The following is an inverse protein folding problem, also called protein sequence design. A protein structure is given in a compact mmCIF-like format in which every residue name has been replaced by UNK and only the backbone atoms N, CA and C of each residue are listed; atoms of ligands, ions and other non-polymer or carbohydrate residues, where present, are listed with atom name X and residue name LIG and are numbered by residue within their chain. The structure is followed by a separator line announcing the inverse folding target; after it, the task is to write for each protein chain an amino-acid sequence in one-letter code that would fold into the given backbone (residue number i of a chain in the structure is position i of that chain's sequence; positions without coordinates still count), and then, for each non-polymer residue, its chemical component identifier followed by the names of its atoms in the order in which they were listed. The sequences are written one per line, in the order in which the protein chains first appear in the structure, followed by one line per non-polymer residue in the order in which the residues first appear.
data_IF_570026738708
#
_entry.id   IF_570026738708
#
_cell.length_a   1.000
_cell.length_b   1.000
_cell.length_c   1.000
_cell.angle_alpha   90.00
_cell.angle_beta   90.00
_cell.angle_gamma   90.00
#
_symmetry.space_group_name_H-M   'P 1'
#
loop_
_entity.id
_entity.type
_entity.pdbx_description
1 polymer ?
#
# COMPACT_ATOMS: atom_id res chain seq x y z
N UNK A 1 -16.41 5.25 -16.04
CA UNK A 1 -16.80 5.70 -14.88
C UNK A 1 -16.32 7.07 -13.90
N UNK A 2 -17.25 7.80 -14.01
CA UNK A 2 -16.84 9.01 -13.71
C UNK A 2 -16.15 9.43 -12.12
N UNK A 3 -16.71 8.40 -10.85
CA UNK A 3 -16.16 8.08 -9.42
C UNK A 3 -15.63 6.66 -8.88
N UNK A 4 -14.49 6.71 -8.34
CA UNK A 4 -14.36 5.51 -7.84
C UNK A 4 -14.66 5.34 -6.04
N UNK A 5 -14.37 3.77 -5.76
CA UNK A 5 -14.46 3.72 -4.58
C UNK A 5 -16.07 3.80 -3.74
N UNK A 6 -16.94 4.74 -4.05
CA UNK A 6 -18.19 4.84 -3.57
C UNK A 6 -19.37 5.63 -4.07
N UNK A 7 -20.67 5.62 -4.05
CA UNK A 7 -22.11 5.89 -4.48
C UNK A 7 -21.64 7.79 -4.28
N UNK A 8 -21.96 8.65 -5.28
CA UNK A 8 -21.86 9.88 -5.15
C UNK A 8 -22.64 10.40 -3.72
N UNK A 9 -23.46 10.03 -3.24
CA UNK A 9 -24.30 10.36 -1.99
C UNK A 9 -23.14 10.43 -0.59
N UNK A 10 -22.66 9.43 -0.76
CA UNK A 10 -21.71 9.00 0.13
C UNK A 10 -20.78 10.51 0.94
N UNK A 11 -20.12 10.79 -0.63
CA UNK A 11 -19.60 11.66 -1.13
C UNK A 11 -19.78 13.24 -0.91
N UNK A 12 -21.17 13.24 -1.38
CA UNK A 12 -21.11 14.54 -0.97
C UNK A 12 -21.80 14.86 0.58
N UNK A 13 -22.29 13.80 0.92
CA UNK A 13 -22.53 13.72 2.90
C UNK A 13 -20.98 13.82 3.54
N UNK A 14 -19.79 13.57 3.02
CA UNK A 14 -18.37 13.40 3.59
C UNK A 14 -18.24 14.89 3.44
N UNK A 15 -18.12 15.59 2.17
CA UNK A 15 -17.88 17.11 1.89
C UNK A 15 -19.03 17.95 2.91
N UNK A 16 -20.26 17.95 2.88
CA UNK A 16 -21.35 18.59 3.50
C UNK A 16 -21.27 18.41 5.19
N UNK A 17 -20.55 17.89 5.68
CA UNK A 17 -20.60 17.50 7.18
C UNK A 17 -18.91 17.65 7.41
N UNK A 18 -18.40 17.88 6.86
CA UNK A 18 -16.49 18.13 7.16
C UNK A 18 -16.05 16.40 7.22
N UNK A 19 -16.66 15.19 6.74
CA UNK A 19 -16.19 13.73 7.83
C UNK A 19 -15.25 13.20 7.40
N UNK A 20 -13.91 13.64 6.86
CA UNK A 20 -13.00 12.83 6.71
C UNK A 20 -12.52 11.27 6.04
N UNK A 21 -13.89 11.08 7.16
CA UNK A 21 -13.76 9.33 6.91
C UNK A 21 -14.99 8.87 7.33
N UNK A 22 -15.74 8.52 6.36
CA UNK A 22 -17.24 8.03 6.04
C UNK A 22 -17.38 6.95 6.08
N UNK A 23 -16.29 6.11 6.57
CA UNK A 23 -16.64 4.61 6.47
C UNK A 23 -16.82 3.61 5.34
N UNK A 24 -15.49 4.07 4.66
CA UNK A 24 -15.41 3.60 2.90
C UNK A 24 -14.26 3.01 3.45
N UNK A 25 -13.39 2.61 1.63
CA UNK A 25 -12.21 2.35 0.79
C UNK A 25 -11.91 3.74 0.55
N UNK A 26 -12.20 4.73 0.76
CA UNK A 26 -12.03 5.98 -0.05
C UNK A 26 -12.58 6.10 -1.33
N UNK A 27 -12.66 7.28 -2.35
CA UNK A 27 -12.82 7.98 -3.10
C UNK A 27 -12.00 8.70 -3.81
N UNK A 28 -12.51 8.58 -5.46
CA UNK A 28 -11.85 9.85 -6.42
C UNK A 28 -12.17 9.88 -7.73
N UNK A 29 -12.55 11.15 -8.25
CA UNK A 29 -13.59 11.41 -9.28
C UNK A 29 -14.06 12.41 -9.20
N UNK A 30 -15.71 12.80 -10.27
CA UNK A 30 -16.53 13.52 -10.17
C UNK A 30 -17.52 13.72 -9.70
N UNK A 31 -18.14 14.38 -8.81
CA UNK A 31 -19.77 14.10 -8.84
C UNK A 31 -20.07 15.79 -8.13
N UNK A 32 -21.26 15.80 -9.05
CA UNK A 32 -21.83 17.50 -9.50
C UNK A 32 -21.13 18.31 -9.88
N UNK A 33 -20.23 17.98 -10.80
CA UNK A 33 -18.77 19.07 -11.53
C UNK A 33 -17.62 19.38 -10.38
N UNK A 34 -18.20 18.86 -9.59
CA UNK A 34 -16.67 18.89 -8.02
C UNK A 34 -15.54 17.70 -8.67
N UNK A 35 -14.36 18.42 -9.03
CA UNK A 35 -13.84 17.03 -8.82
C UNK A 35 -12.69 16.72 -7.53
N UNK A 36 -12.83 15.49 -6.76
CA UNK A 36 -12.40 15.37 -5.28
C UNK A 36 -11.58 14.00 -5.57
N UNK A 37 -10.97 14.24 -4.30
CA UNK A 37 -10.47 13.00 -3.79
C UNK A 37 -10.02 13.00 -1.86
N UNK A 38 -10.44 11.17 -1.72
CA UNK A 38 -10.12 11.77 -0.09
C UNK A 38 -8.92 11.63 0.27
N UNK A 39 -9.05 11.69 1.61
CA UNK A 39 -7.66 12.81 2.36
C UNK A 39 -6.65 11.83 2.84
N UNK A 40 -6.54 10.30 2.06
CA UNK A 40 -5.70 9.44 2.18
C UNK A 40 -5.48 9.13 0.80
N UNK A 41 -6.07 9.80 0.18
CA UNK A 41 -5.47 9.59 -1.87
C UNK A 41 -5.60 8.24 -2.30
N UNK A 42 -6.58 7.28 -1.95
CA UNK A 42 -6.27 5.75 -2.11
C UNK A 42 -6.64 5.50 -3.65
N UNK A 43 -7.72 6.57 -4.26
CA UNK A 43 -7.79 6.06 -5.31
C UNK A 43 -7.07 7.92 -6.15
N UNK A 44 -5.97 7.31 -6.99
CA UNK A 44 -5.01 8.31 -8.03
C UNK A 44 -6.27 8.89 -8.63
N UNK A 45 -5.66 9.93 -8.87
CA UNK A 45 -6.53 10.75 -9.48
C UNK A 45 -5.65 12.00 -10.20
N UNK A 46 -4.97 12.62 -11.93
CA UNK A 46 -4.99 13.15 -12.25
C UNK A 46 -5.74 14.28 -13.11
N UNK A 47 -4.71 15.15 -12.92
CA UNK A 47 -4.97 16.75 -14.08
C UNK A 47 -4.06 17.03 -14.67
N UNK A 48 -4.69 17.30 -16.03
CA UNK A 48 -3.48 18.23 -16.89
C UNK A 48 -4.31 19.84 -16.51
N UNK A 49 -4.13 20.78 -17.65
CA UNK A 49 -4.89 21.72 -17.59
C UNK A 49 -6.06 21.70 -18.72
N UNK A 50 -6.73 20.65 -19.41
CA UNK A 50 -7.97 20.75 -19.94
C UNK A 50 -8.68 19.50 -19.61
N UNK A 51 -8.32 18.75 -18.39
CA UNK A 51 -8.89 17.11 -17.93
C UNK A 51 -8.49 16.49 -17.13
N UNK A 52 -9.02 15.49 -16.76
CA UNK A 52 -8.60 14.55 -15.60
C UNK A 52 -8.88 13.45 -15.83
N UNK A 53 -8.29 12.51 -15.09
CA UNK A 53 -7.95 10.95 -15.26
C UNK A 53 -7.85 10.14 -14.26
N UNK A 54 -8.01 8.87 -14.36
CA UNK A 54 -7.68 7.96 -13.17
C UNK A 54 -6.14 7.67 -13.49
N UNK A 55 -6.16 7.43 -15.11
CA UNK A 55 -4.78 6.74 -15.66
C UNK A 55 -3.92 7.74 -15.69
N UNK A 56 -2.81 8.38 -15.72
CA UNK A 56 -1.96 9.51 -16.15
C UNK A 56 -1.77 9.71 -17.48
N UNK A 57 -1.35 7.85 -18.22
CA UNK A 57 -1.18 7.61 -19.88
C UNK A 57 -2.49 8.52 -20.43
N UNK A 58 -3.49 8.75 -20.02
CA UNK A 58 -4.58 9.17 -20.90
C UNK A 58 -4.63 11.24 -20.95
N UNK A 59 -3.69 11.69 -20.15
CA UNK A 59 -3.07 13.09 -19.88
C UNK A 59 -2.27 13.49 -21.31
N UNK A 60 -1.86 14.79 -21.53
CA UNK A 60 -0.83 15.01 -21.98
C UNK A 60 0.23 15.58 -21.10
N UNK A 61 -0.27 16.13 -19.78
CA UNK A 61 0.94 16.12 -18.86
C UNK A 61 0.11 16.13 -17.48
N UNK A 62 0.15 14.98 -16.97
CA UNK A 62 -0.50 14.65 -15.83
C UNK A 62 0.03 15.09 -14.83
N UNK A 63 -0.35 15.37 -13.80
CA UNK A 63 -0.40 16.10 -12.45
C UNK A 63 -1.03 15.47 -11.22
N UNK A 64 -0.92 14.86 -10.31
CA UNK A 64 -1.57 13.98 -9.00
C UNK A 64 -2.32 15.13 -8.53
N UNK A 65 -3.55 14.81 -8.27
CA UNK A 65 -4.53 15.51 -7.93
C UNK A 65 -4.49 15.09 -6.40
N UNK A 66 -4.23 16.56 -5.33
CA UNK A 66 -4.00 16.48 -4.14
C UNK A 66 -4.79 15.59 -3.40
N UNK A 67 -4.38 14.54 -2.44
CA UNK A 67 -5.37 14.13 -1.69
C UNK A 67 -6.38 15.19 -0.48
N UNK A 68 -7.87 14.77 -0.27
CA UNK A 68 -8.13 15.86 0.91
C UNK A 68 -8.98 17.26 0.19
N UNK A 69 -8.62 17.15 -1.26
CA UNK A 69 -9.20 18.23 -1.85
C UNK A 69 -10.69 17.93 -2.81
N UNK A 70 -11.00 19.40 -3.35
CA UNK A 70 -11.72 19.50 -4.17
C UNK A 70 -11.67 20.36 -5.15
N UNK A 71 -12.43 20.78 -6.26
CA UNK A 71 -11.60 21.57 -7.30
C UNK A 71 -13.00 21.67 -7.93
N UNK A 72 -13.85 22.98 -7.75
CA UNK A 72 -14.75 23.80 -8.59
C UNK A 72 -14.29 24.50 -9.29
N UNK A 73 -15.06 25.21 -10.20
CA UNK A 73 -15.11 26.70 -10.78
C UNK A 73 -14.36 27.64 -10.01
N UNK A 74 -13.87 27.35 -8.86
CA UNK A 74 -14.02 28.55 -7.89
C UNK A 74 -12.21 28.81 -7.92
N UNK A 75 -11.72 27.20 -7.75
CA UNK A 75 -10.26 27.28 -7.55
C UNK A 75 -10.25 25.65 -7.07
N UNK A 76 -9.04 25.49 -6.70
CA UNK A 76 -9.23 23.94 -5.29
C UNK A 76 -8.99 24.21 -4.10
N UNK A 77 -9.84 23.60 -3.09
CA UNK A 77 -10.28 23.69 -1.67
C UNK A 77 -9.56 22.80 -1.05
N UNK A 78 -9.30 22.52 0.26
CA UNK A 78 -9.42 21.68 1.05
C UNK A 78 -10.13 21.72 1.68
N UNK A 79 -10.89 20.09 1.28
CA UNK A 79 -12.15 19.69 2.04
C UNK A 79 -11.92 18.69 3.34
N UNK A 80 -10.88 18.34 3.35
CA UNK A 80 -10.88 17.39 4.70
C UNK A 80 -9.61 17.49 5.29
N UNK A 81 -8.75 16.88 6.13
CA UNK A 81 -7.41 16.38 6.63
C UNK A 81 -7.96 15.00 7.46
N UNK A 82 -6.91 14.24 8.11
CA UNK A 82 -6.59 13.49 8.84
C UNK A 82 -7.54 14.11 10.07
N UNK A 83 -8.42 12.86 10.60
CA UNK A 83 -8.77 13.28 12.11
C UNK A 83 -7.61 13.53 13.23
N UNK A 84 -7.67 14.66 14.21
CA UNK A 84 -7.11 14.10 15.67
C UNK A 84 -8.08 13.45 16.78
N UNK A 85 -8.51 12.43 16.93
CA UNK A 85 -9.64 11.77 17.48
C UNK A 85 -8.21 11.98 19.06
N UNK A 86 -9.40 11.67 20.05
CA UNK A 86 -9.11 11.48 21.31
C UNK A 86 -8.14 9.78 21.48
N UNK A 87 -7.55 9.96 22.64
CA UNK A 87 -6.85 8.26 22.52
C UNK A 87 -7.58 7.96 23.19
N UNK A 88 -7.40 6.98 23.17
CA UNK A 88 -8.08 5.54 23.77
C UNK A 88 -7.10 5.14 24.61
N UNK A 89 -7.95 4.61 26.26
CA UNK A 89 -7.12 3.80 26.74
C UNK A 89 -5.87 2.77 25.81
N UNK A 90 -5.26 2.18 27.02
CA UNK A 90 -4.66 0.64 25.78
C UNK A 90 -5.64 0.00 25.64
N UNK A 91 -6.35 -0.63 27.24
CA UNK A 91 -7.19 -2.00 26.66
C UNK A 91 -8.54 -2.05 25.74
N UNK A 92 -8.98 -0.33 25.69
CA UNK A 92 -9.71 -0.25 24.40
C UNK A 92 -9.31 0.17 22.88
N UNK A 93 -8.07 0.03 22.95
CA UNK A 93 -7.27 0.75 21.72
C UNK A 93 -6.97 -0.55 21.16
N UNK A 94 -6.61 -1.78 21.74
CA UNK A 94 -6.63 -3.07 21.03
C UNK A 94 -8.15 -3.70 20.41
N UNK A 95 -9.08 -3.32 21.22
CA UNK A 95 -10.60 -3.96 21.29
C UNK A 95 -11.18 -2.86 19.99
N UNK A 96 -10.86 -1.10 19.75
CA UNK A 96 -11.22 -0.97 18.46
C UNK A 96 -10.77 -1.35 17.56
N UNK A 97 -8.87 -1.50 17.39
CA UNK A 97 -8.61 -2.19 16.15
C UNK A 97 -8.70 -3.14 15.65
N UNK A 98 -9.01 -4.39 16.46
CA UNK A 98 -10.03 -5.40 16.25
C UNK A 98 -11.07 -5.27 15.80
N UNK A 99 -12.12 -4.51 16.44
CA UNK A 99 -13.64 -4.58 16.13
C UNK A 99 -13.45 -3.53 14.73
N UNK A 100 -12.47 -2.74 14.33
CA UNK A 100 -12.37 -1.66 13.08
C UNK A 100 -12.07 -2.96 11.90
N UNK A 101 -10.85 -4.14 12.04
CA UNK A 101 -10.61 -4.94 10.87
C UNK A 101 -11.39 -5.86 11.28
N UNK A 102 -12.63 -6.19 11.91
CA UNK A 102 -13.70 -7.28 11.50
C UNK A 102 -14.82 -6.37 10.43
N UNK A 103 -14.81 -4.98 11.09
CA UNK A 103 -15.57 -4.11 10.11
C UNK A 103 -15.22 -3.86 8.52
N UNK A 104 -13.71 -3.67 8.63
CA UNK A 104 -13.28 -3.40 7.52
C UNK A 104 -13.21 -5.14 6.69
N UNK A 105 -12.77 -5.99 7.13
CA UNK A 105 -13.04 -7.05 6.21
C UNK A 105 -14.52 -7.99 5.57
N UNK A 106 -15.15 -7.55 6.16
CA UNK A 106 -17.08 -7.91 6.17
C UNK A 106 -17.40 -6.85 5.03
N UNK A 107 -16.78 -5.84 4.64
CA UNK A 107 -16.78 -5.32 3.30
C UNK A 107 -16.33 -5.57 2.16
N UNK A 108 -15.34 -6.33 2.27
CA UNK A 108 -14.65 -7.23 1.17
C UNK A 108 -16.00 -8.26 0.53
N UNK A 109 -15.60 -8.30 -0.99
CA UNK A 109 -15.88 -9.37 -1.66
C UNK A 109 -14.70 -10.18 -2.27
N UNK A 110 -15.20 -11.27 -2.07
CA UNK A 110 -14.01 -12.43 -2.21
C UNK A 110 -14.08 -13.00 -3.70
N UNK A 111 -14.74 -12.52 -4.52
CA UNK A 111 -15.00 -13.27 -5.97
C UNK A 111 -14.35 -12.46 -7.25
N UNK A 112 -13.31 -13.40 -7.62
CA UNK A 112 -11.82 -12.51 -8.02
C UNK A 112 -11.06 -12.27 -7.65
N UNK A 113 -10.81 -12.42 -5.98
CA UNK A 113 -9.74 -12.18 -5.79
C UNK A 113 -8.38 -12.75 -5.03
N UNK A 114 -7.23 -12.41 -5.18
CA UNK A 114 -6.24 -13.41 -4.84
C UNK A 114 -5.09 -12.04 -3.20
N UNK A 115 -4.32 -12.90 -3.10
CA UNK A 115 -3.85 -12.12 -2.20
C UNK A 115 -2.79 -12.75 -2.67
N UNK A 116 -1.66 -10.97 -2.31
CA UNK A 116 -0.28 -11.40 -2.00
C UNK A 116 0.29 -11.38 -0.79
N UNK A 117 0.44 -12.63 -0.95
CA UNK A 117 1.62 -13.47 0.18
C UNK A 117 2.61 -13.33 0.91
N UNK A 118 2.74 -12.72 1.83
CA UNK A 118 4.42 -12.51 1.94
C UNK A 118 4.86 -13.67 3.09
N UNK A 119 4.02 -14.00 4.04
CA UNK A 119 4.27 -14.35 4.84
C UNK A 119 4.56 -14.23 6.53
N UNK A 120 4.24 -12.87 6.22
CA UNK A 120 4.23 -11.58 7.41
C UNK A 120 3.07 -10.97 7.68
N UNK A 121 2.77 -10.69 8.95
CA UNK A 121 1.36 -10.32 9.95
C UNK A 121 0.74 -9.83 8.85
N UNK A 122 0.49 -8.45 7.97
CA UNK A 122 -0.19 -8.24 7.17
C UNK A 122 -0.78 -9.11 6.11
N UNK A 123 0.04 -9.66 5.37
CA UNK A 123 -1.07 -10.15 4.68
C UNK A 123 -1.33 -11.95 5.13
N UNK A 124 -0.74 -12.21 6.08
CA UNK A 124 -1.16 -13.61 6.86
C UNK A 124 -2.76 -12.81 7.64
N UNK A 125 -2.94 -12.02 7.78
CA UNK A 125 -4.19 -11.49 8.94
C UNK A 125 -5.20 -11.28 7.27
N UNK A 126 -4.92 -11.15 6.26
CA UNK A 126 -5.94 -11.26 5.13
C UNK A 126 -6.21 -12.64 4.87
N UNK A 127 -4.52 -13.30 4.96
CA UNK A 127 -5.26 -14.78 4.45
C UNK A 127 -5.63 -15.30 5.54
N UNK A 128 -5.52 -15.31 6.38
CA UNK A 128 -6.76 -16.17 7.65
C UNK A 128 -7.87 -15.82 7.78
N UNK A 129 -8.47 -14.19 7.33
CA UNK A 129 -9.97 -13.79 7.30
C UNK A 129 -10.46 -14.33 5.73
N UNK A 130 -9.64 -14.26 4.41
CA UNK A 130 -10.06 -14.62 3.20
C UNK A 130 -10.01 -15.76 2.73
N UNK A 131 -10.64 -16.66 2.48
CA UNK A 131 -9.93 -17.88 1.93
C UNK A 131 -10.11 -17.78 0.23
N UNK A 132 -9.07 -17.38 0.26
CA UNK A 132 -8.71 -16.98 -1.56
C UNK A 132 -7.49 -17.63 -1.88
N UNK A 133 -6.99 -17.41 -3.02
CA UNK A 133 -5.26 -17.96 -3.86
C UNK A 133 -4.82 -17.36 -3.15
N UNK A 134 -3.56 -17.77 -2.59
CA UNK A 134 -2.35 -17.27 -2.49
C UNK A 134 -1.44 -16.95 -3.12
N UNK A 135 -0.61 -16.13 -3.51
CA UNK A 135 0.52 -15.87 -4.16
C UNK A 135 2.01 -15.17 -3.75
N UNK A 136 3.51 -15.39 -3.57
CA UNK A 136 4.28 -14.85 -3.49
C UNK A 136 5.16 -15.17 -4.73
N UNK A 137 6.03 -13.57 -4.66
CA UNK A 137 7.03 -13.40 -6.01
C UNK A 137 8.54 -13.67 -5.23
N UNK A 138 9.06 -14.00 -6.29
CA UNK A 138 10.62 -13.53 -5.58
C UNK A 138 11.44 -14.22 -6.14
N UNK A 139 12.87 -13.90 -6.29
CA UNK A 139 14.07 -14.65 -7.26
C UNK A 139 13.98 -16.29 -6.02
N UNK A 140 14.77 -17.25 -6.82
CA UNK A 140 14.86 -18.67 -6.03
C UNK A 140 15.66 -18.39 -4.64
N UNK A 141 15.53 -19.29 -3.70
CA UNK A 141 16.03 -19.25 -2.29
C UNK A 141 15.99 -17.75 -1.53
N UNK A 142 14.56 -16.46 -2.12
CA UNK A 142 14.08 -15.31 -1.86
C UNK A 142 13.66 -15.93 -0.16
N UNK A 143 13.98 -14.78 0.84
CA UNK A 143 13.28 -15.32 2.03
C UNK A 143 11.85 -14.58 2.22
N UNK A 144 11.57 -14.18 1.42
CA UNK A 144 9.91 -13.85 1.08
C UNK A 144 8.91 -15.12 0.62
N UNK A 145 9.70 -16.06 -0.37
CA UNK A 145 9.24 -17.23 -0.67
C UNK A 145 8.63 -18.35 0.03
N UNK A 146 10.40 -18.21 1.32
CA UNK A 146 10.79 -19.61 2.20
C UNK A 146 9.51 -19.17 3.24
N UNK A 147 9.23 -17.57 3.51
CA UNK A 147 8.67 -17.23 4.74
C UNK A 147 6.85 -17.42 4.39
N UNK A 148 6.41 -17.22 3.01
CA UNK A 148 5.25 -17.54 2.32
C UNK A 148 4.99 -19.01 2.55
N UNK A 149 5.96 -19.79 1.99
CA UNK A 149 5.70 -21.36 2.66
C UNK A 149 5.07 -22.14 3.94
N UNK A 150 6.16 -21.30 4.54
CA UNK A 150 6.06 -21.93 6.19
C UNK A 150 4.48 -20.70 6.49
N UNK A 151 3.69 -19.52 5.95
CA UNK A 151 2.75 -19.06 6.61
C UNK A 151 1.61 -19.90 5.71
N UNK A 152 1.93 -20.13 4.87
CA UNK A 152 0.74 -21.13 4.21
C UNK A 152 0.47 -22.31 4.66
N UNK A 153 1.80 -23.12 5.30
CA UNK A 153 2.04 -24.15 5.65
C UNK A 153 0.94 -24.45 7.09
N UNK A 154 1.46 -23.06 7.93
CA UNK A 154 0.58 -22.92 9.15
C UNK A 154 -1.09 -22.56 8.96
N UNK A 155 -1.51 -21.98 8.04
CA UNK A 155 -2.63 -21.36 7.68
C UNK A 155 -3.55 -22.98 6.92
N UNK A 156 -3.00 -23.71 6.63
CA UNK A 156 -3.74 -24.80 5.85
C UNK A 156 -4.05 -24.31 4.53
N UNK A 157 -3.48 -23.30 3.45
CA UNK A 157 -3.61 -22.43 2.60
C UNK A 157 -2.88 -22.84 1.48
N UNK A 158 -3.23 -22.97 -0.09
CA UNK A 158 -2.88 -23.20 -1.44
C UNK A 158 -1.79 -22.24 -1.77
N UNK A 159 -0.59 -22.19 -1.57
CA UNK A 159 0.53 -21.04 -2.16
C UNK A 159 0.85 -21.21 -3.58
N UNK A 160 0.55 -20.44 -4.68
CA UNK A 160 1.54 -19.80 -5.51
C UNK A 160 2.76 -19.17 -5.54
N UNK A 161 3.88 -20.10 -6.31
CA UNK A 161 5.03 -19.86 -5.93
C UNK A 161 5.25 -18.77 -7.73
N UNK A 162 5.56 -17.17 -7.59
CA UNK A 162 6.12 -16.57 -8.56
C UNK A 162 7.44 -16.39 -8.63
N UNK A 163 8.53 -17.59 -9.24
CA UNK A 163 9.67 -17.33 -9.36
C UNK A 163 9.95 -16.07 -10.53
N UNK A 164 11.04 -15.25 -9.95
CA UNK A 164 11.07 -13.62 -10.55
C UNK A 164 12.46 -14.25 -11.71
N UNK A 165 12.43 -13.84 -12.55
CA UNK A 165 13.82 -14.38 -13.64
C UNK A 165 14.48 -12.99 -13.76
N UNK A 166 15.73 -12.28 -14.75
CA UNK A 166 16.32 -11.23 -15.12
C UNK A 166 15.35 -10.85 -15.87
N UNK A 167 14.74 -11.39 -17.28
CA UNK A 167 14.09 -11.32 -18.16
C UNK A 167 12.79 -10.69 -17.88
N UNK A 168 11.94 -11.24 -16.40
CA UNK A 168 10.69 -10.86 -16.04
C UNK A 168 11.28 -8.92 -15.84
N UNK A 169 12.66 -9.00 -15.10
CA UNK A 169 12.83 -7.59 -14.50
C UNK A 169 12.79 -6.54 -15.93
N UNK A 170 13.84 -6.84 -16.66
CA UNK A 170 14.08 -6.44 -18.21
C UNK A 170 13.04 -5.91 -18.65
N UNK A 171 12.12 -6.38 -18.72
CA UNK A 171 10.73 -6.20 -19.64
C UNK A 171 9.43 -5.72 -18.63
N UNK A 172 9.47 -5.91 -17.27
CA UNK A 172 8.46 -5.00 -16.09
C UNK A 172 8.91 -4.01 -16.14
N UNK A 173 10.10 -3.70 -16.27
CA UNK A 173 10.73 -2.20 -15.91
C UNK A 173 9.88 -0.76 -17.02
N UNK A 174 10.14 -1.07 -17.78
CA UNK A 174 9.58 0.00 -19.05
C UNK A 174 8.41 -0.24 -18.84
N UNK A 175 7.27 -1.33 -18.82
CA UNK A 175 5.95 -0.78 -18.36
C UNK A 175 5.58 -0.34 -17.10
N UNK A 176 6.23 -0.81 -16.14
CA UNK A 176 6.16 -0.13 -14.70
C UNK A 176 6.48 1.50 -14.84
N UNK A 177 7.46 1.49 -16.10
CA UNK A 177 8.03 3.14 -16.11
C UNK A 177 6.85 3.90 -16.66
N UNK A 178 6.50 3.27 -17.54
CA UNK A 178 5.22 3.58 -18.51
C UNK A 178 3.90 4.32 -17.53
N UNK A 179 3.32 3.51 -16.66
CA UNK A 179 2.31 3.64 -16.35
C UNK A 179 2.41 4.74 -15.14
N UNK A 180 3.98 4.06 -14.04
CA UNK A 180 3.64 5.03 -13.09
C UNK A 180 4.51 6.16 -13.38
N UNK A 181 5.05 6.89 -14.16
CA UNK A 181 6.04 7.72 -14.62
C UNK A 181 7.30 7.92 -13.77
N UNK A 182 7.44 7.14 -12.48
CA UNK A 182 8.32 7.10 -11.89
C UNK A 182 10.38 6.09 -12.41
N UNK A 183 11.15 6.67 -12.53
CA UNK A 183 12.17 6.10 -13.11
C UNK A 183 13.42 6.20 -11.50
N UNK A 184 12.84 6.40 -10.26
CA UNK A 184 13.85 6.51 -9.03
C UNK A 184 14.32 4.89 -8.84
N UNK A 185 15.37 4.33 -8.54
CA UNK A 185 15.14 2.91 -8.25
C UNK A 185 14.48 2.37 -7.51
N UNK A 186 14.29 3.34 -6.12
CA UNK A 186 13.52 2.59 -4.99
C UNK A 186 12.30 2.33 -5.11
N UNK A 187 11.52 3.37 -6.42
CA UNK A 187 10.12 2.65 -6.18
C UNK A 187 9.63 2.30 -7.47
N UNK A 188 11.25 2.08 -8.73
CA UNK A 188 10.76 0.56 -9.13
C UNK A 188 10.99 -0.48 -8.83
N UNK A 189 12.31 -0.79 -7.85
CA UNK A 189 12.57 -2.19 -6.75
C UNK A 189 10.51 -2.32 -6.41
N UNK A 190 9.99 -1.52 -5.45
CA UNK A 190 9.30 -1.86 -4.65
C UNK A 190 7.94 -2.14 -5.75
N UNK A 191 8.07 -1.88 -7.14
CA UNK A 191 6.70 -1.63 -7.68
C UNK A 191 7.09 -3.20 -8.77
N UNK A 192 8.25 -3.79 -8.91
CA UNK A 192 8.44 -4.98 -9.56
C UNK A 192 7.78 -6.17 -8.93
N UNK A 193 7.97 -6.35 -7.85
CA UNK A 193 7.50 -7.74 -7.32
C UNK A 193 5.38 -7.48 -7.48
N UNK A 194 5.41 -5.96 -7.02
CA UNK A 194 3.86 -5.98 -6.76
C UNK A 194 3.47 -6.16 -8.58
N UNK A 195 4.38 -5.80 -9.68
CA UNK A 195 3.45 -6.11 -11.23
C UNK A 195 3.75 -7.17 -11.39
N UNK A 196 4.74 -8.35 -11.18
CA UNK A 196 4.93 -9.51 -11.04
C UNK A 196 4.10 -10.56 -10.78
N UNK A 197 3.56 -10.12 -9.60
CA UNK A 197 2.59 -11.01 -8.80
C UNK A 197 1.40 -10.61 -9.53
N UNK A 198 0.75 -9.27 -9.40
CA UNK A 198 -0.41 -8.95 -10.30
C UNK A 198 -0.69 -9.34 -11.84
N UNK A 199 0.58 -9.50 -12.18
CA UNK A 199 0.46 -10.37 -13.61
C UNK A 199 0.04 -11.62 -13.87
N UNK A 200 1.01 -12.63 -13.10
CA UNK A 200 0.68 -14.19 -12.94
C UNK A 200 -0.86 -13.74 -12.49
N UNK A 201 -1.39 -13.67 -11.18
CA UNK A 201 -2.54 -13.20 -10.87
C UNK A 201 -3.65 -13.17 -11.75
N UNK A 202 -3.71 -12.10 -12.84
CA UNK A 202 -4.49 -11.44 -13.67
C UNK A 202 -4.58 -13.19 -14.64
N UNK A 203 -3.26 -13.42 -15.14
CA UNK A 203 -3.25 -14.45 -16.05
C UNK A 203 -4.16 -15.82 -15.75
N UNK A 204 -4.14 -16.20 -14.15
CA UNK A 204 -4.30 -17.23 -13.47
C UNK A 204 -6.25 -16.98 -13.72
N UNK A 205 -6.71 -15.66 -14.15
CA UNK A 205 -7.86 -15.61 -13.83
C UNK A 205 -8.82 -14.40 -13.30
N UNK A 206 -7.77 -13.83 -12.49
CA UNK A 206 -8.25 -13.16 -11.02
C UNK A 206 -8.34 -11.49 -11.26
N UNK A 207 -9.42 -10.65 -11.44
CA UNK A 207 -9.20 -9.41 -11.36
C UNK A 207 -9.42 -8.51 -9.95
N UNK A 208 -8.83 -8.99 -9.10
CA UNK A 208 -8.49 -8.66 -7.56
C UNK A 208 -7.11 -8.68 -7.09
N UNK A 209 -6.34 -8.13 -6.51
CA UNK A 209 -5.08 -8.46 -5.53
C UNK A 209 -5.37 -7.04 -4.11
N UNK A 210 -5.35 -8.53 -3.67
CA UNK A 210 -5.25 -8.14 -1.78
C UNK A 210 -3.92 -7.87 -1.42
N UNK A 211 -3.82 -6.75 -0.43
CA UNK A 211 -2.38 -6.27 -0.35
C UNK A 211 -2.73 -5.98 0.88
N UNK A 212 -1.30 -5.73 1.78
CA UNK A 212 -1.05 -5.39 3.03
C UNK A 212 -0.62 -4.00 3.21
N UNK A 213 -0.84 -3.49 2.39
CA UNK A 213 -0.72 -1.75 2.24
C UNK A 213 -1.76 -0.86 3.61
N UNK A 214 -0.65 -0.16 4.16
CA UNK A 214 -1.24 0.76 5.26
C UNK A 214 -1.00 0.46 6.56
N UNK A 215 -0.55 -1.21 6.76
CA UNK A 215 -0.27 -1.89 8.35
C UNK A 215 1.26 -1.03 9.03
N UNK A 216 2.28 -1.16 8.61
CA UNK A 216 3.24 -0.13 8.47
C UNK A 216 2.99 1.32 8.73
N UNK A 217 2.38 1.92 8.18
CA UNK A 217 1.87 3.52 8.47
C UNK A 217 1.36 3.81 9.27
N UNK A 218 -0.25 2.78 9.45
CA UNK A 218 -1.26 3.09 10.07
C UNK A 218 -0.75 2.58 11.67
N UNK A 219 -0.09 1.13 12.00
CA UNK A 219 1.03 0.96 13.11
C UNK A 219 2.26 1.00 13.63
N UNK A 220 2.89 1.57 13.04
CA UNK A 220 4.42 1.68 13.34
C UNK A 220 4.96 1.09 13.27
N UNK A 221 4.93 0.67 11.78
CA UNK A 221 6.05 -0.81 11.49
C UNK A 221 6.67 -0.37 10.30
N UNK A 222 7.55 0.70 10.41
CA UNK A 222 8.92 1.67 9.87
C UNK A 222 9.62 1.57 11.42
N UNK A 223 11.27 1.14 11.45
CA UNK A 223 11.96 1.66 12.06
C UNK A 223 12.36 2.47 12.55
N UNK A 224 11.93 3.80 11.26
CA UNK A 224 12.46 5.03 11.98
C UNK A 224 10.92 5.86 12.22
N UNK A 225 9.94 5.48 12.62
CA UNK A 225 8.69 5.49 13.46
C UNK A 225 9.22 5.09 14.76
N UNK A 226 9.89 3.81 14.78
CA UNK A 226 10.23 2.71 15.89
C UNK A 226 11.73 3.55 17.10
N UNK A 227 12.08 4.51 16.42
CA UNK A 227 13.39 4.93 16.57
C UNK A 227 12.69 6.63 17.13
N UNK A 228 11.94 6.95 16.70
CA UNK A 228 11.89 8.35 16.86
C UNK A 228 11.51 8.72 18.41
N UNK A 229 12.37 9.54 18.86
CA UNK A 229 12.87 11.13 18.07
C UNK A 229 14.36 10.88 17.59
N UNK A 230 14.76 9.99 17.49
CA UNK A 230 16.52 9.79 17.28
C UNK A 230 16.47 9.32 15.86
N UNK A 231 15.80 9.08 15.15
CA UNK A 231 15.81 9.03 13.53
C UNK A 231 15.44 10.12 12.87
N UNK A 232 16.40 10.64 11.98
CA UNK A 232 16.74 11.98 11.45
C UNK A 232 15.24 11.92 10.48
N UNK A 233 15.01 10.36 9.91
CA UNK A 233 14.06 10.84 8.56
C UNK A 233 12.89 10.89 9.19
N UNK A 234 12.61 11.58 10.24
CA UNK A 234 11.23 11.60 10.79
C UNK A 234 11.11 13.08 12.02
N UNK A 235 10.56 13.96 11.97
CA UNK A 235 10.50 15.19 12.32
C UNK A 235 9.89 15.61 13.76
N UNK A 236 8.99 14.35 14.31
CA UNK A 236 8.45 14.14 15.03
C UNK A 236 8.92 13.80 16.36
N UNK A 237 8.73 14.26 17.59
CA UNK A 237 9.27 13.74 18.82
C UNK A 237 9.17 12.69 19.73
N UNK A 238 7.58 12.29 18.88
CA UNK A 238 6.76 11.12 19.42
C UNK A 238 6.77 9.90 18.20
N UNK A 239 6.44 9.07 18.51
CA UNK A 239 5.93 7.57 18.30
C UNK A 239 4.40 7.87 17.30
N UNK A 240 3.91 8.58 17.64
CA UNK A 240 2.62 9.02 17.25
C UNK A 240 2.38 9.74 16.51
N UNK A 241 3.38 11.13 16.16
CA UNK A 241 3.60 11.81 15.58
C UNK A 241 4.39 11.53 14.36
N UNK A 242 5.28 10.79 14.37
CA UNK A 242 6.33 9.99 13.47
C UNK A 242 4.97 9.01 12.32
N UNK A 243 4.58 8.30 13.51
CA UNK A 243 3.60 7.15 12.63
C UNK A 243 2.77 8.36 11.84
N UNK A 244 1.86 9.39 12.10
CA UNK A 244 1.68 10.59 11.15
C UNK A 244 1.99 10.95 10.35
N UNK A 245 2.94 11.54 10.12
CA UNK A 245 3.82 11.81 9.07
C UNK A 245 3.76 10.66 8.49
N UNK A 246 4.13 9.05 8.69
CA UNK A 246 4.12 8.41 6.98
C UNK A 246 2.86 8.04 6.77
N UNK A 247 1.54 8.43 7.74
CA UNK A 247 -0.12 8.35 7.28
C UNK A 247 0.15 9.08 5.93
N UNK A 248 1.28 10.43 6.14
CA UNK A 248 0.37 11.53 5.19
C UNK A 248 1.65 11.47 3.80
N UNK A 249 2.37 10.77 3.83
CA UNK A 249 3.12 9.79 2.62
C UNK A 249 2.27 8.55 1.76
N UNK A 250 0.97 8.61 2.31
CA UNK A 250 0.40 7.39 1.53
C UNK A 250 0.00 8.07 0.82
N UNK A 251 -0.39 9.32 0.20
CA UNK A 251 -0.78 9.16 -1.39
C UNK A 251 0.11 8.95 -2.28
N UNK A 252 1.06 9.37 -2.22
CA UNK A 252 2.43 9.22 -2.98
C UNK A 252 2.51 7.79 -3.36
N UNK A 253 2.60 6.81 -2.12
CA UNK A 253 3.12 5.50 -2.35
C UNK A 253 1.85 4.40 -2.83
N UNK A 254 0.59 4.79 -2.73
CA UNK A 254 -0.85 4.47 -3.35
C UNK A 254 -0.78 4.79 -4.46
N UNK A 255 -0.19 5.75 -5.09
CA UNK A 255 -0.07 6.31 -6.72
C UNK A 255 0.86 5.22 -7.45
N UNK A 256 1.93 4.97 -6.95
CA UNK A 256 2.82 4.01 -7.54
C UNK A 256 2.42 2.59 -7.31
N UNK A 257 2.12 1.96 -6.25
CA UNK A 257 1.21 0.50 -6.18
C UNK A 257 -0.18 0.19 -6.74
N UNK A 258 -0.93 1.87 -6.85
CA UNK A 258 -2.24 1.28 -7.80
C UNK A 258 -2.00 1.12 -8.95
N UNK A 259 -1.06 2.02 -9.62
CA UNK A 259 -0.44 2.00 -11.49
C UNK A 259 0.24 1.22 -11.68
N UNK A 260 1.26 0.51 -10.60
CA UNK A 260 2.17 -0.64 -10.96
C UNK A 260 0.73 -1.73 -11.15
N UNK A 261 0.05 -2.17 -10.36
CA UNK A 261 -1.10 -3.48 -10.02
C UNK A 261 -1.93 -3.11 -11.58
N UNK A 262 -2.55 -2.27 -11.62
CA UNK A 262 -3.81 -1.81 -12.50
C UNK A 262 -2.61 -1.94 -13.78
N UNK A 263 -1.34 -1.74 -13.95
CA UNK A 263 -0.51 -1.76 -15.25
C UNK A 263 -0.71 -3.45 -15.56
N UNK A 264 -0.89 -4.20 -14.54
CA UNK A 264 -0.68 -5.47 -15.01
C UNK A 264 -1.92 -6.53 -15.00
N UNK A 265 -3.22 -5.31 -14.97
CA UNK A 265 -4.31 -5.99 -15.38
C UNK A 265 -5.29 -6.24 -14.30
N UNK A 266 -4.96 -6.47 -13.01
CA UNK A 266 -5.73 -6.48 -11.63
C UNK A 266 -5.96 -4.98 -11.20
N UNK A 267 -7.39 -5.14 -10.11
CA UNK A 267 -7.76 -4.25 -9.42
C UNK A 267 -6.69 -3.95 -8.22
N UNK A 268 -6.45 -3.28 -7.04
CA UNK A 268 -5.41 -3.91 -5.75
C UNK A 268 -6.90 -3.43 -4.73
N UNK A 269 -6.74 -3.57 -3.77
CA UNK A 269 -7.74 -4.46 -2.47
C UNK A 269 -6.45 -3.49 -1.54
N UNK A 270 -6.81 -2.46 -0.42
CA UNK A 270 -5.79 -2.79 0.56
C UNK A 270 -7.00 -2.26 1.83
N UNK A 271 -7.68 -3.25 2.36
CA UNK A 271 -8.38 -3.59 2.91
C UNK A 271 -8.15 -3.07 4.50
N UNK A 272 -6.88 -2.77 4.79
CA UNK A 272 -6.56 -1.83 6.29
C UNK A 272 -6.48 -0.94 6.25
N UNK A 273 -6.91 -0.12 5.18
CA UNK A 273 -6.44 1.65 4.85
C UNK A 273 -7.98 2.19 4.50
N UNK A 274 -9.11 0.46 4.99
CA UNK A 274 -10.33 1.39 5.36
C UNK A 274 -10.75 2.36 6.37
N UNK A 275 -11.52 3.45 6.40
CA UNK A 275 -11.51 4.56 6.82
C UNK A 275 -12.07 3.82 8.80
N UNK A 276 -12.16 2.89 9.13
CA UNK A 276 -12.77 2.36 10.44
C UNK A 276 -10.96 2.08 11.01
N UNK A 277 -10.05 1.47 10.22
CA UNK A 277 -8.87 1.49 10.39
C UNK A 277 -8.18 2.17 10.67
N UNK A 278 -8.00 3.40 10.29
CA UNK A 278 -7.70 4.33 9.89
C UNK A 278 -7.59 5.07 11.67
N UNK A 279 -9.22 5.29 11.26
CA UNK A 279 -9.48 5.84 12.48
C UNK A 279 -9.19 5.53 13.97
N UNK A 280 -8.75 4.12 13.98
CA UNK A 280 -8.69 3.33 15.29
C UNK A 280 -7.39 3.27 15.30
N UNK A 281 -6.56 3.68 14.24
CA UNK A 281 -4.65 3.60 14.35
C UNK A 281 -4.72 5.11 15.24
N UNK A 282 -5.49 6.36 14.43
CA UNK A 282 -5.02 7.37 14.89
C UNK A 282 -5.34 7.81 16.08
N UNK A 283 -6.36 6.96 17.05
CA UNK A 283 -6.59 7.12 18.31
C UNK A 283 -5.62 6.11 18.97
N UNK A 284 -4.67 5.36 18.85
CA UNK A 284 -3.84 4.86 19.78
C UNK A 284 -3.01 5.44 19.98
N UNK A 285 -2.60 4.75 21.33
CA UNK A 285 -1.23 5.66 22.44
C UNK A 285 0.02 5.40 21.72
N UNK A 286 1.11 5.75 22.23
CA UNK A 286 2.41 5.41 21.39
C UNK A 286 2.82 3.91 21.76
N UNK A 287 2.49 3.65 22.87
CA UNK A 287 3.34 2.34 23.14
C UNK A 287 2.11 1.38 23.17
N UNK A 288 0.66 1.18 22.14
CA UNK A 288 0.56 0.62 20.96
C UNK A 288 0.79 0.42 20.04
N UNK A 289 1.25 1.38 19.34
CA UNK A 289 2.18 1.38 18.29
C UNK A 289 3.78 0.74 18.30
N UNK A 290 4.69 0.90 19.39
CA UNK A 290 5.81 0.61 19.64
C UNK A 290 5.87 0.53 20.94
N UNK A 291 6.49 -0.61 21.28
CA UNK A 291 6.78 -1.19 22.66
C UNK A 291 8.33 -1.92 22.73
N UNK A 292 8.77 -1.20 22.93
CA UNK A 292 10.52 -1.52 23.07
C UNK A 292 10.93 -1.31 21.65
N UNK A 293 11.35 -2.94 20.93
CA UNK A 293 11.83 -3.14 19.79
C UNK A 293 10.88 -3.77 19.04
N UNK A 294 9.23 -3.86 19.74
CA UNK A 294 8.45 -4.36 18.76
C UNK A 294 7.80 -3.47 18.18
N UNK A 295 7.61 -3.79 17.16
CA UNK A 295 6.50 -2.75 16.35
C UNK A 295 4.95 -3.70 15.84
N UNK A 296 4.18 -2.78 15.67
CA UNK A 296 2.90 -2.77 15.29
C UNK A 296 2.47 -3.71 16.34
N UNK A 297 2.64 -3.14 17.53
CA UNK A 297 1.74 -3.95 18.39
C UNK A 297 0.36 -3.87 19.11
N UNK A 298 -0.53 -2.99 18.50
CA UNK A 298 -1.86 -3.31 19.12
C UNK A 298 -2.55 -4.28 17.74
N UNK A 299 -1.96 -3.97 16.19
CA UNK A 299 -2.23 -5.05 15.30
C UNK A 299 -1.63 -6.32 15.40
N UNK A 300 -0.78 -6.80 16.15
CA UNK A 300 -0.15 -7.88 16.34
C UNK A 300 -0.91 -8.63 17.79
N UNK A 301 -1.59 -7.98 18.39
CA UNK A 301 -2.70 -8.36 19.71
C UNK A 301 -3.58 -8.07 19.23
N UNK A 302 -4.20 -7.35 18.03
CA UNK A 302 -4.96 -8.07 17.38
C UNK A 302 -5.87 -9.10 16.54
N UNK A 303 -4.51 -8.96 15.98
CA UNK A 303 -4.41 -10.51 15.23
C UNK A 303 -4.22 -11.86 15.46
N UNK A 304 -4.13 -11.83 16.85
CA UNK A 304 -4.28 -13.53 17.87
C UNK A 304 -5.71 -13.73 17.64
N UNK A 305 -6.73 -13.09 17.27
CA UNK A 305 -8.02 -13.61 17.17
C UNK A 305 -7.79 -14.73 15.96
N UNK A 306 -7.47 -14.08 15.08
CA UNK A 306 -7.05 -14.94 13.61
C UNK A 306 -5.56 -15.76 13.57
N UNK A 307 -4.65 -15.06 13.94
CA UNK A 307 -3.33 -16.02 13.88
C UNK A 307 -2.77 -17.09 14.94
N UNK A 308 -2.00 -18.13 14.07
CA UNK A 308 -1.14 -18.39 15.66
C UNK A 308 0.19 -17.42 15.79
N UNK A 309 -0.17 -17.58 17.58
CA UNK A 309 1.58 -16.68 17.60
C UNK A 309 2.86 -16.54 16.88
N UNK A 310 3.22 -17.64 16.16
CA UNK A 310 4.22 -17.73 15.00
C UNK A 310 4.15 -16.77 14.06
N UNK A 311 2.58 -16.80 13.43
CA UNK A 311 2.51 -15.51 12.40
C UNK A 311 1.98 -14.05 12.68
N UNK A 312 1.97 -14.07 13.90
CA UNK A 312 1.40 -12.92 14.57
C UNK A 312 3.09 -12.02 15.02
N UNK A 313 3.60 -12.80 15.32
CA UNK A 313 4.78 -12.23 15.89
C UNK A 313 6.07 -12.07 15.18
N UNK A 314 6.09 -12.67 13.99
CA UNK A 314 7.09 -12.71 12.52
C UNK A 314 7.44 -11.13 12.45
N UNK A 315 8.84 -10.92 12.31
CA UNK A 315 9.21 -9.84 11.48
C UNK A 315 9.28 -9.82 9.78
N UNK A 316 8.96 -8.74 9.22
CA UNK A 316 8.77 -8.84 7.89
C UNK A 316 10.39 -7.67 7.16
N UNK A 317 11.20 -8.29 5.94
CA UNK A 317 11.56 -7.74 5.64
C UNK A 317 10.65 -6.72 4.04
N UNK A 318 11.71 -5.22 3.72
CA UNK A 318 10.56 -4.77 2.68
C UNK A 318 10.88 -5.42 1.51
N UNK A 319 9.90 -5.75 0.48
CA UNK A 319 9.38 -6.20 -0.40
C UNK A 319 10.85 -6.61 -1.40
N UNK A 320 11.15 -5.09 -1.72
CA UNK A 320 12.21 -5.45 -2.54
C UNK A 320 13.75 -6.33 -2.24
N UNK A 321 13.35 -6.64 -0.64
CA UNK A 321 14.66 -6.67 -0.40
C UNK A 321 14.65 -8.43 -0.04
N UNK A 322 13.11 -8.79 0.44
CA UNK A 322 12.80 -9.88 1.10
C UNK A 322 12.86 -10.79 -0.47
N UNK A 323 12.10 -10.32 -1.63
CA UNK A 323 11.65 -11.28 -3.28
C UNK A 323 13.37 -11.15 -3.78
N UNK A 324 14.01 -10.42 -3.11
CA UNK A 324 15.75 -10.40 -3.79
C UNK A 324 15.54 -9.45 -4.87
N UNK A 325 14.65 -8.90 -5.59
CA UNK A 325 14.38 -7.74 -6.51
C UNK A 325 15.43 -6.31 -6.85
N UNK A 326 15.62 -5.54 -5.32
CA UNK A 326 16.70 -4.95 -5.49
C UNK A 326 18.04 -5.45 -5.94
N UNK A 327 18.68 -6.58 -5.25
CA UNK A 327 19.94 -7.58 -5.37
C UNK A 327 20.04 -7.38 -7.14
N UNK A 328 18.87 -8.30 -7.77
CA UNK A 328 19.22 -8.57 -8.88
C UNK A 328 19.14 -7.73 -9.70
N UNK A 329 18.06 -6.61 -9.62
CA UNK A 329 18.34 -4.86 -10.39
C UNK A 329 19.28 -4.64 -10.76
N UNK A 330 20.07 -4.46 -9.01
CA UNK A 330 21.46 -4.00 -8.74
C UNK A 330 22.63 -4.73 -9.91
N UNK A 331 22.57 -5.91 -10.13
CA UNK A 331 22.96 -7.14 -10.85
C UNK A 331 23.19 -6.37 -12.03
N UNK A 332 21.90 -6.38 -12.75
CA UNK A 332 21.40 -6.04 -13.80
C UNK A 332 22.50 -4.41 -14.63
N UNK A 333 21.81 -3.59 -13.47
CA UNK A 333 22.53 -2.84 -13.93
C UNK A 333 24.03 -2.63 -13.95
N UNK A 334 24.84 -3.30 -13.38
CA UNK A 334 26.31 -3.26 -13.03
C UNK A 334 26.72 -4.38 -14.36
N UNK A 335 25.94 -5.21 -15.00
CA UNK A 335 25.74 -5.96 -16.08
C UNK A 335 25.99 -5.64 -17.27
N UNK A 336 24.83 -4.30 -17.15
CA UNK A 336 24.83 -3.05 -18.36
C UNK A 336 25.82 -2.04 -17.95
N UNK A 337 27.24 -2.06 -17.77
CA UNK A 337 27.48 -1.18 -17.33
C UNK A 337 27.65 -0.15 -16.64
N UNK A 338 26.34 -0.06 -16.03
CA UNK A 338 26.51 0.95 -14.75
C UNK A 338 26.91 0.62 -13.17
N UNK A 339 28.22 1.55 -13.30
CA UNK A 339 28.87 0.90 -12.02
C UNK A 339 28.22 1.28 -10.67
N UNK A 340 28.50 0.83 -9.35
CA UNK A 340 28.44 1.77 -8.03
C UNK A 340 29.16 3.05 -7.97
N UNK A 341 29.96 3.21 -8.79
CA UNK A 341 30.92 4.48 -8.86
C UNK A 341 29.99 5.49 -9.46
N UNK A 342 29.07 5.28 -10.23
CA UNK A 342 28.10 6.29 -10.99
C UNK A 342 27.54 6.47 -10.10
N UNK A 343 26.96 7.68 -9.70
CA UNK A 343 25.62 7.96 -8.76
C UNK A 343 24.72 7.33 -9.49
N UNK A 344 23.64 7.30 -8.77
CA UNK A 344 22.85 6.42 -8.69
C UNK A 344 22.33 5.79 -10.12
N UNK A 345 23.28 4.54 -9.71
CA UNK A 345 23.62 3.97 -11.01
C UNK A 345 22.67 2.81 -11.05
N UNK A 346 21.65 2.25 -10.76
CA UNK A 346 20.34 1.78 -10.77
C UNK A 346 19.26 2.77 -11.60
N UNK A 347 18.86 3.66 -10.39
CA UNK A 347 18.15 4.87 -11.72
C UNK A 347 18.42 4.83 -12.95
N UNK A 348 20.05 5.19 -13.54
CA UNK A 348 20.50 5.69 -14.55
C UNK A 348 20.21 4.37 -15.56
N UNK A 349 20.08 3.05 -14.72
CA UNK A 349 19.70 1.99 -15.63
C UNK A 349 18.28 1.48 -16.14
N UNK A 350 17.40 2.02 -14.88
CA UNK A 350 16.18 1.70 -15.26
C UNK A 350 15.79 3.09 -16.30
N UNK A 351 16.59 4.46 -16.36
CA UNK A 351 15.94 5.03 -17.11
C UNK A 351 16.81 4.79 -18.15
N UNK A 352 17.82 3.98 -18.37
CA UNK A 352 18.29 3.43 -20.18
C UNK A 352 17.23 2.17 -21.04
N UNK A 353 16.89 1.29 -19.87
CA UNK A 353 15.63 0.44 -20.16
C UNK A 353 13.99 1.17 -20.80
N UNK A 354 13.94 2.31 -20.53
CA UNK A 354 12.56 3.08 -20.85
C UNK A 354 12.55 4.06 -21.90
N UNK A 355 14.14 4.05 -22.44
CA UNK A 355 13.85 5.37 -23.65
C UNK A 355 13.96 5.29 -25.14
#
# INVERSE_FOLDING_TARGET
MTLHGVSPSVVRAAIQRGDPLPGTRGFAGEVDGLLVRDVLGRYPLFVDDEAWAFDPTELDDPRSFPAGHVRSREGLERWGSLPEPALAEPSDGVEAVRSALERAFSTIDTDGLAIAFSGGLDSALLAAVFDVPLYVVGFPDSHDIEAARRGADLLDADLTVVEATHADLERAVPEIVAATGRTNAMDVQIALPLYLVAERVAADGFDRLALGQGADELFGGYAKVAKAPEDPRVESDTVRGATREVIETLPDQLERDVLTVRAAGVEPVAPLLHDAVVEAALGLPGELLVEGETRKVALREAAWRWLPEELATREKKAVQYGSLVARELDRLARQAGFKRRMDDHVTQYVESLSR
#
